data_IF_216569724660
#
_entry.id   IF_216569724660
#
_cell.length_a   1.000
_cell.length_b   1.000
_cell.length_c   1.000
_cell.angle_alpha   90.00
_cell.angle_beta   90.00
_cell.angle_gamma   90.00
#
_symmetry.space_group_name_H-M   'P 1'
#
loop_
_entity.id
_entity.type
_entity.pdbx_description
1 polymer ?
#
# COMPACT_ATOMS: atom_id res chain seq x y z
N UNK A 1 5.10 -1.52 4.92
CA UNK A 1 5.24 -0.70 6.52
C UNK A 1 6.70 -0.57 7.20
N UNK A 2 7.12 -1.98 7.63
CA UNK A 2 8.31 -2.15 8.24
C UNK A 2 9.30 -2.09 7.51
N UNK A 3 9.42 -2.28 6.26
CA UNK A 3 10.84 -1.62 5.62
C UNK A 3 10.75 0.21 5.39
N UNK A 4 9.55 0.31 5.73
CA UNK A 4 9.68 2.04 5.89
C UNK A 4 9.79 2.87 7.21
N UNK A 5 10.53 2.04 7.97
CA UNK A 5 10.55 2.44 9.56
C UNK A 5 9.20 2.89 10.48
N UNK A 6 8.21 2.44 9.28
CA UNK A 6 6.89 2.66 10.46
C UNK A 6 5.90 1.94 11.14
N UNK A 7 6.49 0.67 11.01
CA UNK A 7 6.29 0.21 12.22
C UNK A 7 7.19 -1.27 12.30
N UNK A 8 7.25 -1.62 13.48
CA UNK A 8 8.82 -2.53 14.02
C UNK A 8 8.44 -4.07 13.70
N UNK A 9 7.57 -4.58 13.80
CA UNK A 9 7.56 -5.55 12.83
C UNK A 9 6.06 -6.40 11.79
N UNK A 10 6.63 -7.13 10.47
CA UNK A 10 5.40 -7.70 10.88
C UNK A 10 5.20 -9.08 10.33
N UNK A 11 4.85 -10.12 9.91
CA UNK A 11 4.43 -11.15 10.10
C UNK A 11 3.72 -12.04 8.96
N UNK A 12 3.13 -10.73 8.36
CA UNK A 12 2.35 -10.64 6.78
C UNK A 12 3.17 -9.73 5.66
N UNK A 13 3.27 -10.43 4.93
CA UNK A 13 3.93 -9.30 4.02
C UNK A 13 2.77 -9.75 2.30
N UNK A 14 2.66 -8.65 1.37
CA UNK A 14 2.17 -8.82 0.49
C UNK A 14 3.29 -8.06 -0.84
N UNK A 15 3.90 -8.97 -1.75
CA UNK A 15 4.43 -8.50 -2.90
C UNK A 15 3.50 -8.41 -3.94
N UNK A 16 3.86 -7.79 -4.52
CA UNK A 16 3.58 -7.52 -5.98
C UNK A 16 4.09 -6.84 -7.10
N UNK A 17 4.56 -6.92 -8.33
CA UNK A 17 5.54 -6.96 -9.30
C UNK A 17 4.73 -7.66 -10.77
N UNK A 18 5.93 -7.48 -11.60
CA UNK A 18 5.29 -8.53 -12.93
C UNK A 18 5.06 -9.98 -12.90
N UNK A 19 4.59 -10.34 -13.79
CA UNK A 19 3.47 -11.26 -13.49
C UNK A 19 4.65 -12.83 -13.25
N UNK A 20 5.32 -12.56 -14.25
CA UNK A 20 6.96 -13.37 -14.22
C UNK A 20 7.70 -13.78 -12.89
N UNK A 21 8.17 -11.83 -12.83
CA UNK A 21 8.92 -12.28 -11.46
C UNK A 21 7.80 -12.70 -10.05
N UNK A 22 6.73 -12.78 -10.20
CA UNK A 22 6.02 -13.30 -9.45
C UNK A 22 5.48 -14.60 -9.16
N UNK A 23 5.60 -15.15 -10.07
CA UNK A 23 5.85 -16.80 -10.64
C UNK A 23 7.37 -17.57 -9.83
N UNK A 24 8.08 -16.74 -10.69
CA UNK A 24 9.26 -17.25 -9.78
C UNK A 24 9.48 -17.14 -8.78
N UNK A 25 9.03 -16.07 -8.02
CA UNK A 25 9.41 -15.90 -6.57
C UNK A 25 8.45 -16.90 -5.72
N UNK A 26 7.12 -17.00 -6.17
CA UNK A 26 6.84 -18.39 -5.93
C UNK A 26 6.89 -19.81 -5.59
N UNK A 27 7.43 -19.95 -6.73
CA UNK A 27 8.28 -21.43 -6.65
C UNK A 27 9.54 -21.40 -5.83
N UNK A 28 10.11 -20.37 -5.68
CA UNK A 28 11.18 -19.81 -4.72
C UNK A 28 11.12 -20.35 -3.33
N UNK A 29 9.60 -19.73 -3.02
CA UNK A 29 9.17 -19.43 -1.78
C UNK A 29 8.50 -21.24 -1.24
N UNK A 30 8.43 -21.52 -1.93
CA UNK A 30 8.18 -23.20 -2.17
C UNK A 30 8.95 -24.54 -1.64
N UNK A 31 10.47 -23.85 -1.76
CA UNK A 31 11.63 -24.84 -2.18
C UNK A 31 11.89 -24.77 -0.45
N UNK A 32 12.05 -23.77 0.94
CA UNK A 32 12.24 -23.51 1.96
C UNK A 32 11.15 -23.47 3.13
N UNK A 33 11.21 -23.78 4.00
CA UNK A 33 10.57 -22.87 5.10
C UNK A 33 10.31 -21.64 5.46
N UNK A 34 9.61 -20.96 5.51
CA UNK A 34 9.41 -19.81 6.31
C UNK A 34 8.52 -19.34 7.35
N UNK A 35 8.59 -18.46 8.13
CA UNK A 35 7.69 -18.38 9.43
C UNK A 35 6.44 -17.20 9.16
N UNK A 36 6.44 -16.91 7.84
CA UNK A 36 5.81 -15.31 6.95
C UNK A 36 4.46 -15.50 6.50
N UNK A 37 3.63 -15.06 7.22
CA UNK A 37 2.15 -15.42 5.80
C UNK A 37 2.59 -14.38 4.50
N UNK A 38 3.02 -15.01 3.59
CA UNK A 38 3.21 -14.31 2.24
C UNK A 38 2.12 -14.36 1.01
N UNK A 39 1.40 -13.16 0.71
CA UNK A 39 0.33 -13.02 -0.13
C UNK A 39 1.52 -12.03 -1.40
N UNK A 40 1.00 -13.18 -2.85
CA UNK A 40 1.48 -12.51 -3.67
C UNK A 40 0.36 -11.92 -4.89
N UNK A 41 0.76 -10.97 -5.82
CA UNK A 41 -0.41 -10.33 -6.22
C UNK A 41 0.91 -9.91 -7.56
N UNK A 42 -0.17 -9.86 -8.52
CA UNK A 42 0.29 -9.76 -9.89
C UNK A 42 0.35 -8.74 -10.41
N UNK A 43 1.21 -8.09 -11.26
CA UNK A 43 0.94 -6.70 -11.86
C UNK A 43 -0.01 -5.44 -11.47
N UNK A 44 0.65 -5.18 -9.93
CA UNK A 44 -0.02 -3.98 -9.34
C UNK A 44 -1.50 -4.35 -8.58
N UNK A 45 -2.06 -5.67 -8.90
CA UNK A 45 -3.21 -5.71 -8.58
C UNK A 45 -2.86 -6.01 -7.18
N UNK A 46 -3.66 -5.38 -5.78
CA UNK A 46 -3.24 -5.59 -4.70
C UNK A 46 -4.96 -5.39 -4.15
N UNK A 47 -5.48 -6.84 -3.32
CA UNK A 47 -7.11 -6.82 -2.82
C UNK A 47 -7.64 -7.32 -3.87
N UNK A 48 -8.42 -5.67 -3.85
CA UNK A 48 -9.38 -5.58 -5.26
C UNK A 48 -9.31 -4.62 -6.09
N UNK A 49 -8.25 -4.08 -5.96
CA UNK A 49 -7.39 -3.21 -6.80
C UNK A 49 -6.55 -2.91 -7.59
N UNK A 50 -6.59 -2.47 -8.73
CA UNK A 50 -5.09 -2.19 -9.64
C UNK A 50 -4.43 -0.91 -9.02
N UNK A 51 -3.45 -0.73 -8.38
CA UNK A 51 -1.98 0.38 -8.43
C UNK A 51 -1.86 0.86 -9.45
N UNK A 52 -2.00 2.62 -9.42
CA UNK A 52 -1.42 3.49 -10.55
C UNK A 52 -0.47 2.91 -11.30
N UNK A 53 -0.43 2.69 -12.83
CA UNK A 53 0.63 2.09 -14.09
C UNK A 53 1.68 2.42 -13.50
N UNK A 54 2.28 3.92 -12.93
CA UNK A 54 3.45 4.14 -12.49
C UNK A 54 4.22 3.49 -11.19
N UNK A 55 3.54 2.98 -10.73
CA UNK A 55 3.49 2.57 -8.91
C UNK A 55 5.10 1.66 -8.72
N UNK A 56 5.46 1.04 -10.00
CA UNK A 56 6.78 0.79 -9.74
C UNK A 56 8.24 1.37 -9.93
N UNK A 57 7.71 2.81 -10.74
CA UNK A 57 8.43 3.95 -11.13
C UNK A 57 8.75 4.57 -9.54
N UNK A 58 7.87 4.67 -9.21
CA UNK A 58 7.55 5.55 -7.66
C UNK A 58 7.88 4.75 -6.61
N UNK A 59 7.87 3.50 -6.86
CA UNK A 59 8.38 2.54 -5.59
C UNK A 59 9.74 2.49 -5.33
N UNK A 60 10.45 2.69 -4.19
CA UNK A 60 11.00 2.87 -2.89
C UNK A 60 12.13 1.56 -3.07
N UNK A 61 13.50 1.86 -3.77
CA UNK A 61 14.57 0.21 -3.92
C UNK A 61 15.22 0.40 -2.33
N UNK A 62 15.21 -0.28 -1.75
CA UNK A 62 14.99 -0.51 -0.73
C UNK A 62 16.37 -1.66 -0.54
N UNK A 63 16.57 -2.64 -1.54
CA UNK A 63 17.89 -3.51 -1.16
C UNK A 63 18.12 -4.61 -3.01
N UNK A 64 19.56 -4.68 -3.19
CA UNK A 64 19.11 -5.71 -3.98
C UNK A 64 20.02 -7.44 -3.56
N UNK A 65 18.93 -8.11 -3.51
CA UNK A 65 19.37 -9.56 -3.35
C UNK A 65 19.40 -10.43 -4.43
N UNK A 66 20.94 -10.93 -4.98
CA UNK A 66 20.74 -11.56 -6.10
C UNK A 66 20.82 -10.62 -7.61
N UNK A 67 19.54 -11.37 -8.11
CA UNK A 67 18.88 -10.66 -9.00
C UNK A 67 17.84 -10.10 -9.01
N UNK A 68 17.08 -10.09 -7.22
CA UNK A 68 15.80 -9.58 -7.01
C UNK A 68 16.23 -8.17 -6.70
N UNK A 69 15.37 -7.19 -7.09
CA UNK A 69 15.62 -6.19 -6.69
C UNK A 69 14.24 -5.40 -5.92
N UNK A 70 14.12 -5.77 -3.99
CA UNK A 70 13.28 -5.20 -3.46
C UNK A 70 13.12 -3.90 -3.41
N UNK A 71 11.87 -3.67 -3.33
CA UNK A 71 11.15 -2.41 -3.93
C UNK A 71 9.98 -2.08 -2.50
N UNK A 72 9.36 -1.31 -1.90
CA UNK A 72 8.44 -0.58 -1.21
C UNK A 72 7.50 0.41 -1.98
N UNK A 73 6.38 -0.24 -2.21
CA UNK A 73 5.80 0.88 -2.19
C UNK A 73 5.97 2.11 -1.42
N UNK A 74 5.54 3.66 -2.23
CA UNK A 74 5.71 4.73 -1.57
C UNK A 74 4.63 5.07 -0.52
N UNK A 75 5.13 5.60 0.37
CA UNK A 75 3.96 6.09 1.36
C UNK A 75 2.78 6.29 0.85
N UNK A 76 2.21 6.97 -0.31
CA UNK A 76 1.03 7.52 -0.86
C UNK A 76 0.38 5.86 -1.55
N UNK A 77 1.07 5.46 -1.84
CA UNK A 77 0.36 4.07 -2.47
C UNK A 77 0.21 3.26 -1.76
N UNK A 78 0.93 2.95 -0.57
CA UNK A 78 0.27 2.12 0.82
C UNK A 78 -0.89 2.88 1.05
N UNK A 79 -0.90 4.19 1.77
CA UNK A 79 -2.56 4.38 1.54
C UNK A 79 -3.36 4.22 0.69
N UNK A 80 -3.37 4.71 -0.27
CA UNK A 80 -4.23 4.32 -1.37
C UNK A 80 -5.00 2.75 -1.61
N UNK A 81 -3.86 2.04 -1.15
CA UNK A 81 -4.04 0.35 -1.21
C UNK A 81 -4.83 0.11 -0.36
N UNK A 82 -4.27 0.48 1.05
CA UNK A 82 -5.37 0.63 2.23
C UNK A 82 -6.63 1.10 2.37
N UNK A 83 -6.95 2.00 1.62
CA UNK A 83 -8.67 2.33 1.78
C UNK A 83 -9.59 0.73 0.75
N UNK A 84 -9.00 0.03 0.30
CA UNK A 84 -9.80 -1.04 -0.34
C UNK A 84 -10.40 -1.76 0.91
N UNK A 85 -10.13 -2.08 1.76
CA UNK A 85 -10.13 -2.91 2.86
C UNK A 85 -10.46 -1.96 4.11
N UNK A 86 -9.82 -1.19 4.51
CA UNK A 86 -9.74 -0.17 6.13
C UNK A 86 -10.19 -0.88 7.17
N UNK A 87 -9.55 -1.80 7.88
CA UNK A 87 -9.72 -2.32 8.89
C UNK A 87 -8.73 -1.41 9.54
N UNK A 88 -9.10 -1.59 11.06
CA UNK A 88 -8.27 -0.78 12.14
C UNK A 88 -7.04 -0.31 12.49
N UNK A 89 -6.09 -1.47 11.53
CA UNK A 89 -4.52 -1.87 11.33
C UNK A 89 -4.34 -0.98 10.55
N UNK A 90 -5.67 -0.80 9.20
CA UNK A 90 -5.12 -0.05 8.12
C UNK A 90 -5.11 1.54 7.86
N UNK A 91 -5.89 1.86 9.42
CA UNK A 91 -6.10 3.25 9.70
C UNK A 91 -5.08 3.88 10.70
N UNK A 92 -4.45 2.64 11.36
CA UNK A 92 -2.96 3.07 12.11
C UNK A 92 -1.26 3.19 11.31
N UNK A 93 -1.61 2.33 9.88
CA UNK A 93 -0.85 2.38 8.98
C UNK A 93 -0.84 3.66 8.06
N UNK A 94 -1.96 4.22 7.65
CA UNK A 94 -2.41 4.89 7.36
C UNK A 94 -2.13 6.61 7.73
N UNK A 95 -2.45 6.92 8.91
CA UNK A 95 -2.07 7.51 9.74
C UNK A 95 -0.70 7.72 10.19
N UNK A 96 0.47 7.04 10.21
CA UNK A 96 2.13 6.82 10.26
C UNK A 96 2.27 7.38 8.92
N UNK A 97 1.57 6.91 7.90
CA UNK A 97 2.10 7.09 6.36
C UNK A 97 1.73 8.53 6.43
N UNK A 98 1.00 9.31 6.57
CA UNK A 98 0.58 10.43 6.62
C UNK A 98 1.70 11.61 7.37
N UNK A 99 1.77 11.01 8.49
CA UNK A 99 2.70 12.08 9.67
C UNK A 99 3.73 11.43 9.01
N UNK A 100 4.60 10.45 8.55
CA UNK A 100 5.67 9.92 8.85
C UNK A 100 6.55 11.26 7.06
N UNK A 101 5.56 11.07 6.35
CA UNK A 101 5.92 11.64 5.22
C UNK A 101 5.22 12.61 4.70
N UNK A 102 4.33 13.20 5.61
CA UNK A 102 3.94 14.56 5.54
C UNK A 102 2.38 14.80 4.22
N UNK A 103 2.20 13.47 4.04
CA UNK A 103 1.10 13.67 2.88
C UNK A 103 -0.26 14.85 3.26
N UNK A 104 -0.17 15.16 1.69
CA UNK A 104 -1.64 15.92 2.04
C UNK A 104 -3.10 15.44 1.83
N UNK A 105 -3.71 15.84 1.98
CA UNK A 105 -5.37 15.86 1.37
C UNK A 105 -5.20 15.54 -0.16
N UNK A 106 -4.81 16.84 -0.83
CA UNK A 106 -4.72 16.58 -1.61
C UNK A 106 -3.99 15.28 -2.96
N UNK A 107 -2.69 15.86 -2.02
CA UNK A 107 -1.84 14.27 -2.85
C UNK A 107 -2.72 13.22 -2.89
N UNK A 108 -3.36 12.61 -1.33
CA UNK A 108 -3.90 11.47 -1.48
C UNK A 108 -5.69 11.51 -2.35
N UNK A 109 -5.69 12.44 -2.61
CA UNK A 109 -7.21 12.61 -3.49
C UNK A 109 -7.03 12.33 -4.77
N UNK A 110 -5.93 12.90 -5.18
CA UNK A 110 -5.21 13.04 -6.65
C UNK A 110 -4.93 12.06 -6.88
N UNK A 111 -3.88 10.66 -5.95
CA UNK A 111 -3.81 9.54 -6.24
C UNK A 111 -4.71 8.54 -6.20
N UNK A 112 -5.34 8.53 -5.33
CA UNK A 112 -6.83 7.55 -5.31
C UNK A 112 -8.06 7.32 -6.61
N UNK A 113 -7.82 8.70 -7.38
CA UNK A 113 -8.60 8.73 -8.50
C UNK A 113 -7.90 8.24 -9.55
N UNK A 114 -6.54 7.71 -9.72
CA UNK A 114 -5.36 6.66 -10.15
C UNK A 114 -5.54 5.38 -10.23
N UNK A 115 -6.21 4.69 -9.16
CA UNK A 115 -6.77 3.56 -8.42
C UNK A 115 -7.82 2.91 -9.22
N UNK A 116 -7.64 1.91 -10.00
CA UNK A 116 -9.10 0.87 -10.74
C UNK A 116 -9.27 0.05 -9.58
N UNK A 117 -10.80 -0.22 -9.71
CA UNK A 117 -11.72 -1.18 -9.08
C UNK A 117 -11.76 -2.21 -9.39
N UNK A 118 -11.41 -3.69 -8.78
CA UNK A 118 -12.02 -4.86 -9.07
C UNK A 118 -13.59 -5.40 -8.17
N UNK A 119 -13.55 -4.59 -7.57
CA UNK A 119 -14.70 -4.50 -6.42
C UNK A 119 -15.47 -3.29 -6.28
N UNK A 120 -16.22 -3.05 -5.36
CA UNK A 120 -16.80 -1.96 -4.82
C UNK A 120 -16.53 -0.31 -4.88
N UNK A 121 -16.40 -0.25 -5.78
CA UNK A 121 -15.90 1.73 -5.65
C UNK A 121 -16.90 2.13 -4.51
N UNK A 122 -17.77 2.02 -4.58
CA UNK A 122 -18.90 3.01 -3.57
C UNK A 122 -18.00 2.64 -2.26
N UNK A 123 -17.49 1.66 -1.80
CA UNK A 123 -17.23 1.45 -0.69
C UNK A 123 -15.82 1.94 -0.46
N UNK A 124 -14.53 2.32 -1.35
CA UNK A 124 -13.64 2.57 -1.28
C UNK A 124 -13.56 4.13 -1.18
N UNK A 125 -14.43 4.51 -2.30
CA UNK A 125 -15.06 6.10 -1.65
C UNK A 125 -15.16 6.56 -0.46
N UNK A 126 -16.36 5.79 0.00
CA UNK A 126 -16.70 5.94 1.46
C UNK A 126 -15.40 5.88 2.63
N UNK A 127 -14.87 5.05 2.27
CA UNK A 127 -13.29 4.76 2.78
C UNK A 127 -12.40 6.10 2.59
N UNK A 128 -11.94 6.66 1.40
CA UNK A 128 -11.67 7.54 1.09
C UNK A 128 -11.84 8.64 1.97
N UNK A 129 -13.23 8.65 2.03
CA UNK A 129 -13.65 9.94 2.53
C UNK A 129 -13.76 10.22 4.13
N UNK A 130 -13.35 8.72 4.76
CA UNK A 130 -13.49 8.73 5.98
C UNK A 130 -11.92 8.84 6.93
N UNK A 131 -11.07 8.40 6.23
CA UNK A 131 -9.81 8.64 6.09
C UNK A 131 -9.73 10.40 6.10
N UNK A 132 -10.11 10.86 4.82
CA UNK A 132 -9.96 12.45 4.71
C UNK A 132 -10.92 13.46 5.70
N UNK A 133 -12.04 12.95 6.33
CA UNK A 133 -12.18 13.76 7.24
C UNK A 133 -11.86 13.16 8.27
N UNK A 134 -10.76 12.55 8.53
CA UNK A 134 -10.42 11.74 10.13
C UNK A 134 -8.95 12.45 10.23
N UNK A 135 -8.24 12.75 9.39
CA UNK A 135 -6.78 13.16 9.57
C UNK A 135 -6.54 14.49 8.51
N UNK A 136 -7.69 15.30 7.96
CA UNK A 136 -7.47 16.61 7.26
C UNK A 136 -8.92 17.26 8.15
N UNK A 137 -9.29 16.95 8.91
CA UNK A 137 -10.30 18.02 9.38
C UNK A 137 -10.05 19.41 9.49
N UNK A 138 -10.39 20.52 8.82
CA UNK A 138 -10.63 21.88 9.14
C UNK A 138 -10.81 22.26 10.79
N UNK A 139 -9.58 22.66 11.61
CA UNK A 139 -9.82 23.63 12.67
C UNK A 139 -11.04 24.17 12.56
N UNK A 140 -11.99 24.07 13.18
CA UNK A 140 -13.05 25.49 13.18
C UNK A 140 -12.44 26.38 13.86
N UNK A 141 -11.57 27.55 13.21
CA UNK A 141 -11.46 28.25 14.21
C UNK A 141 -12.54 28.91 15.00
N UNK A 142 -12.41 28.62 16.12
CA UNK A 142 -13.31 29.19 17.30
C UNK A 142 -12.82 30.58 17.04
N UNK A 143 -14.24 31.33 16.71
CA UNK A 143 -14.88 32.59 16.40
C UNK A 143 -14.80 32.97 18.44
#
# INVERSE_FOLDING_TARGET
MTLLDLKPSTIDIDFTGPGEDIADFKETLETFSHGFKIDLYKDGVVFSQILPEDYLEKSIRIRQIGRIELRSLQPLDIVVTKLGRLDDRDMEDIEACIRGHRLTKETILSRAKQVQYVGREANYKANLRQVIRTFFREKKKRR
#
